data_IF_756416413669
#
_entry.id   IF_756416413669
#
_cell.length_a   1.000
_cell.length_b   1.000
_cell.length_c   1.000
_cell.angle_alpha   90.00
_cell.angle_beta   90.00
_cell.angle_gamma   90.00
#
_symmetry.space_group_name_H-M   'P 1'
#
loop_
_entity.id
_entity.type
_entity.pdbx_description
1 polymer ?
#
# COMPACT_ATOMS: atom_id res chain seq x y z
N UNK A 1 -2.28 7.23 9.65
CA UNK A 1 -3.03 8.60 10.00
C UNK A 1 -2.45 10.09 10.24
N UNK A 2 -1.68 10.20 10.82
CA UNK A 2 -0.93 11.35 11.22
C UNK A 2 -0.14 12.00 9.91
N UNK A 3 0.60 11.32 9.18
CA UNK A 3 1.44 11.47 7.78
C UNK A 3 0.28 11.48 7.01
N UNK A 4 -0.66 11.03 7.05
CA UNK A 4 -1.93 11.76 5.82
C UNK A 4 -2.52 12.53 5.96
N UNK A 5 -2.83 13.19 7.13
CA UNK A 5 -3.39 14.52 7.82
C UNK A 5 -2.52 15.57 7.48
N UNK A 6 -1.49 15.49 7.73
CA UNK A 6 0.04 16.32 7.38
C UNK A 6 -0.09 16.64 5.95
N UNK A 7 -0.50 15.17 4.99
CA UNK A 7 -0.17 15.76 3.67
C UNK A 7 -1.73 16.57 2.99
N UNK A 8 -2.55 16.35 3.81
CA UNK A 8 -3.41 16.77 3.31
C UNK A 8 -4.21 18.19 4.13
N UNK A 9 -3.11 18.53 5.07
CA UNK A 9 -3.02 20.33 5.54
C UNK A 9 -1.82 20.64 4.58
N UNK A 10 -1.97 20.37 3.57
CA UNK A 10 -0.72 20.72 2.43
C UNK A 10 -1.23 20.19 1.01
N UNK A 11 -2.25 20.38 0.96
CA UNK A 11 -2.40 19.91 -0.54
C UNK A 11 -2.13 21.34 -1.13
N UNK A 12 -1.66 20.87 -2.69
CA UNK A 12 -1.07 21.58 -3.45
C UNK A 12 -1.82 22.62 -3.91
N UNK A 13 -1.48 23.56 -4.33
CA UNK A 13 -2.98 24.66 -5.23
C UNK A 13 -1.79 24.87 -6.79
N UNK A 14 -2.66 24.40 -8.04
CA UNK A 14 -1.57 24.23 -9.14
C UNK A 14 -2.16 25.88 -9.87
N UNK A 15 -0.39 26.13 -10.25
CA UNK A 15 -0.27 27.94 -10.50
C UNK A 15 0.78 27.59 -11.24
N UNK A 16 -0.10 27.98 -12.99
CA UNK A 16 0.64 28.28 -14.23
C UNK A 16 1.31 29.27 -14.11
N UNK A 17 2.86 29.56 -14.37
CA UNK A 17 3.73 30.38 -15.11
C UNK A 17 4.29 30.95 -16.06
N UNK A 18 3.85 32.19 -16.75
CA UNK A 18 4.38 32.27 -18.01
C UNK A 18 5.85 31.94 -18.44
N UNK A 19 6.20 31.53 -19.24
CA UNK A 19 7.82 31.67 -19.38
C UNK A 19 7.96 32.76 -20.80
N UNK A 20 7.42 33.23 -21.27
CA UNK A 20 7.47 34.15 -22.08
C UNK A 20 6.47 35.44 -22.34
N UNK A 21 6.41 36.54 -22.43
CA UNK A 21 5.44 37.95 -22.11
C UNK A 21 4.41 37.63 -22.89
N UNK A 22 4.26 36.90 -24.53
CA UNK A 22 3.32 35.99 -25.11
C UNK A 22 2.05 35.15 -24.20
N UNK A 23 2.97 34.71 -23.47
CA UNK A 23 2.33 33.60 -22.22
C UNK A 23 1.51 33.71 -21.84
N UNK A 24 1.31 35.20 -20.97
CA UNK A 24 0.90 35.58 -19.66
C UNK A 24 -0.34 35.29 -19.99
N UNK A 25 -0.96 35.67 -20.31
CA UNK A 25 -2.87 35.38 -20.70
C UNK A 25 -3.42 34.02 -20.97
N UNK A 26 -2.51 33.02 -21.44
CA UNK A 26 -2.61 31.80 -21.58
C UNK A 26 -2.40 31.18 -20.29
N UNK A 27 -1.35 31.50 -19.57
CA UNK A 27 -0.87 31.15 -18.54
C UNK A 27 -2.09 31.51 -17.04
N UNK A 28 -2.84 32.51 -17.28
CA UNK A 28 -3.40 33.24 -16.29
C UNK A 28 -4.65 32.48 -16.75
N UNK A 29 -5.23 32.43 -17.75
CA UNK A 29 -6.59 31.32 -18.23
C UNK A 29 -6.54 29.98 -17.49
N UNK A 30 -5.23 29.25 -17.64
CA UNK A 30 -4.86 27.82 -17.40
C UNK A 30 -4.88 27.50 -15.76
N UNK A 31 -4.30 28.68 -14.84
CA UNK A 31 -4.18 29.00 -13.64
C UNK A 31 -5.83 29.18 -13.08
N UNK A 32 -6.82 29.20 -13.69
CA UNK A 32 -8.41 29.55 -13.60
C UNK A 32 -8.84 28.35 -13.77
N UNK A 33 -8.49 27.72 -14.78
CA UNK A 33 -9.27 26.40 -15.59
C UNK A 33 -8.70 25.28 -14.96
N UNK A 34 -7.35 24.84 -14.69
CA UNK A 34 -7.21 23.86 -13.67
C UNK A 34 -7.78 23.41 -12.84
N UNK A 35 -8.00 24.57 -11.49
CA UNK A 35 -8.73 24.45 -10.42
C UNK A 35 -10.28 24.18 -10.60
N UNK A 36 -10.71 24.19 -11.77
CA UNK A 36 -12.19 23.87 -11.53
C UNK A 36 -11.95 22.36 -12.06
N UNK A 37 -11.22 22.09 -13.42
CA UNK A 37 -10.89 20.87 -13.80
C UNK A 37 -10.92 19.85 -12.46
N UNK A 38 -9.71 20.46 -11.58
CA UNK A 38 -9.38 19.07 -10.38
C UNK A 38 -10.68 18.83 -9.48
N UNK A 39 -11.31 20.18 -9.02
CA UNK A 39 -12.57 19.84 -8.65
C UNK A 39 -13.83 19.22 -9.25
N UNK A 40 -14.44 18.98 -10.64
CA UNK A 40 -14.56 18.22 -11.13
C UNK A 40 -14.64 16.92 -11.28
N UNK A 41 -13.43 16.62 -11.14
CA UNK A 41 -12.59 15.09 -10.67
C UNK A 41 -12.43 14.38 -9.25
N UNK A 42 -13.67 15.13 -8.59
CA UNK A 42 -12.98 15.34 -6.88
C UNK A 42 -11.51 14.93 -6.57
N UNK A 43 -10.58 16.01 -7.26
CA UNK A 43 -8.94 15.57 -7.15
C UNK A 43 -8.44 15.59 -5.68
N UNK A 44 -9.10 16.06 -4.51
CA UNK A 44 -9.00 15.84 -3.23
C UNK A 44 -8.79 14.53 -2.99
N UNK A 45 -10.32 14.05 -3.20
CA UNK A 45 -10.50 12.52 -2.66
C UNK A 45 -9.57 11.90 -3.10
N UNK A 46 -8.83 12.10 -4.75
CA UNK A 46 -7.92 11.17 -5.42
C UNK A 46 -6.62 11.67 -4.95
N UNK A 47 -6.38 12.39 -4.22
CA UNK A 47 -5.38 12.47 -4.08
C UNK A 47 -4.84 11.95 -2.39
N UNK A 48 -6.20 12.10 -1.57
CA UNK A 48 -5.87 11.51 -0.40
C UNK A 48 -5.99 9.91 -0.19
N UNK A 49 -6.52 9.08 -1.46
CA UNK A 49 -6.10 7.81 -1.59
C UNK A 49 -5.23 7.66 -2.32
N UNK A 50 -4.49 8.51 -2.98
CA UNK A 50 -2.96 8.28 -3.64
C UNK A 50 -2.05 8.19 -2.71
N UNK A 51 -2.11 9.34 -1.46
CA UNK A 51 -1.25 9.59 -0.23
C UNK A 51 -1.52 7.95 0.34
N UNK A 52 -2.84 7.49 0.65
CA UNK A 52 -3.02 6.40 1.35
C UNK A 52 -2.06 5.22 0.55
N UNK A 53 -2.28 5.00 -0.54
CA UNK A 53 -1.68 3.63 -1.11
C UNK A 53 0.20 4.19 -1.26
N UNK A 54 0.38 5.64 -1.22
CA UNK A 54 1.86 5.91 -1.03
C UNK A 54 2.32 5.61 0.01
N UNK A 55 1.90 5.79 1.39
CA UNK A 55 2.80 5.72 2.37
C UNK A 55 2.63 3.86 3.04
N UNK A 56 1.46 3.12 2.52
CA UNK A 56 1.44 1.40 2.21
C UNK A 56 2.83 1.15 1.53
N UNK A 57 2.47 1.29 -0.12
CA UNK A 57 2.94 0.82 -1.00
C UNK A 57 4.28 1.23 -1.45
N UNK A 58 4.76 2.34 -0.62
CA UNK A 58 5.90 3.47 -0.99
C UNK A 58 5.83 4.24 -2.68
N UNK A 59 4.13 4.28 -3.31
CA UNK A 59 4.73 4.97 -4.58
C UNK A 59 2.86 5.02 -4.53
N UNK A 60 2.34 6.19 -4.87
CA UNK A 60 1.15 6.31 -5.29
C UNK A 60 1.33 6.71 -6.80
N UNK A 61 0.55 6.39 -7.30
CA UNK A 61 -0.28 6.36 -9.00
C UNK A 61 -1.43 6.79 -9.52
N UNK A 62 -0.97 8.28 -10.25
CA UNK A 62 -2.15 8.49 -10.90
C UNK A 62 -2.50 8.73 -12.45
N UNK A 63 -3.57 8.32 -12.80
CA UNK A 63 -4.01 8.21 -13.87
C UNK A 63 -4.52 9.41 -14.30
N UNK A 64 -4.09 9.99 -15.73
CA UNK A 64 -4.74 11.25 -16.08
C UNK A 64 -5.68 11.21 -17.52
N UNK A 65 -6.73 10.73 -18.07
CA UNK A 65 -7.26 10.21 -18.76
C UNK A 65 -8.49 10.94 -19.84
N UNK A 66 -9.00 10.75 -20.75
CA UNK A 66 -9.78 11.29 -21.27
C UNK A 66 -10.88 10.49 -21.37
N UNK A 67 -12.47 10.68 -20.78
CA UNK A 67 -13.54 10.05 -20.76
C UNK A 67 -14.58 10.72 -21.69
N UNK A 68 -14.83 10.15 -22.75
CA UNK A 68 -15.88 10.27 -23.37
C UNK A 68 -17.25 10.33 -22.87
N UNK A 69 -17.72 9.42 -21.55
CA UNK A 69 -18.60 9.30 -21.43
C UNK A 69 -19.63 10.40 -20.40
N UNK A 70 -18.43 11.24 -19.95
CA UNK A 70 -18.39 12.62 -19.14
C UNK A 70 -19.31 13.26 -19.82
N UNK A 71 -19.84 14.82 -19.24
CA UNK A 71 -20.91 15.30 -19.32
C UNK A 71 -21.65 15.57 -20.64
N UNK A 72 -22.68 14.02 -20.62
CA UNK A 72 -23.62 13.72 -21.37
C UNK A 72 -23.30 13.20 -22.60
N UNK A 73 -21.98 12.63 -22.54
CA UNK A 73 -20.92 12.58 -23.75
C UNK A 73 -20.18 13.33 -24.81
N UNK A 74 -20.10 14.55 -23.93
CA UNK A 74 -19.15 15.65 -25.14
C UNK A 74 -17.57 15.04 -24.39
N UNK A 75 -17.80 13.85 -23.27
CA UNK A 75 -15.79 13.97 -23.14
C UNK A 75 -15.54 15.07 -21.65
N UNK A 76 -15.25 14.33 -21.04
CA UNK A 76 -14.01 15.22 -20.21
C UNK A 76 -12.65 14.76 -19.46
N UNK A 77 -12.35 15.17 -18.72
CA UNK A 77 -10.61 15.35 -18.16
C UNK A 77 -11.09 14.36 -17.26
N UNK A 78 -10.71 12.84 -16.80
CA UNK A 78 -10.50 12.46 -15.86
C UNK A 78 -9.04 11.75 -15.16
N UNK A 79 -9.33 12.14 -13.82
CA UNK A 79 -8.09 11.91 -12.43
C UNK A 79 -8.33 10.61 -11.94
N UNK A 80 -7.52 9.73 -11.62
CA UNK A 80 -7.94 8.74 -10.66
C UNK A 80 -6.63 7.95 -10.16
N UNK A 81 -7.11 7.76 -8.89
CA UNK A 81 -6.07 6.96 -8.15
C UNK A 81 -5.92 5.80 -8.62
N UNK A 82 -4.36 5.23 -9.25
CA UNK A 82 -4.67 3.69 -9.63
C UNK A 82 -3.56 3.01 -8.89
N UNK A 83 -3.91 1.75 -8.70
CA UNK A 83 -3.33 0.29 -7.90
C UNK A 83 -1.90 -0.10 -8.57
N UNK A 84 -0.93 0.47 -7.56
CA UNK A 84 0.05 0.30 -8.39
C UNK A 84 0.74 -1.23 -9.27
N UNK A 85 0.16 -2.34 -7.85
CA UNK A 85 -0.19 -3.67 -8.38
C UNK A 85 -0.52 -4.17 -9.72
N UNK A 86 -1.35 -3.05 -10.06
CA UNK A 86 -2.28 -3.36 -11.71
C UNK A 86 -1.27 -2.83 -12.42
N UNK A 87 -0.02 -2.13 -12.51
CA UNK A 87 0.78 -1.77 -13.80
C UNK A 87 2.34 -2.57 -13.26
N UNK A 88 2.11 -2.53 -15.10
CA UNK A 88 3.87 -3.27 -15.23
C UNK A 88 4.69 -2.66 -16.42
N UNK A 89 6.25 -2.51 -16.15
CA UNK A 89 6.47 -2.07 -17.46
C UNK A 89 8.20 -2.68 -16.94
N UNK A 90 8.56 -1.83 -18.54
CA UNK A 90 10.20 -2.68 -18.57
C UNK A 90 10.96 -2.91 -17.07
N UNK A 91 11.77 -3.43 -17.34
CA UNK A 91 12.68 -3.59 -15.87
C UNK A 91 13.85 -2.40 -16.02
N UNK A 92 14.71 -2.30 -15.22
CA UNK A 92 15.84 -1.19 -15.30
C UNK A 92 15.35 0.65 -15.71
N UNK A 93 14.00 0.69 -15.27
CA UNK A 93 13.99 2.55 -15.66
C UNK A 93 13.45 2.91 -14.82
N UNK A 94 14.49 4.42 -14.54
CA UNK A 94 13.98 4.90 -13.36
C UNK A 94 12.96 6.12 -13.83
N UNK A 95 12.60 5.97 -14.73
CA UNK A 95 11.64 6.92 -14.99
C UNK A 95 10.62 6.73 -16.19
N UNK A 96 9.32 6.14 -15.71
CA UNK A 96 7.93 5.83 -16.30
C UNK A 96 8.13 6.06 -17.57
N UNK A 97 8.32 7.31 -17.88
CA UNK A 97 8.29 7.96 -19.39
C UNK A 97 9.04 7.14 -20.27
N UNK A 98 10.92 7.02 -20.09
CA UNK A 98 11.57 6.27 -20.51
C UNK A 98 10.91 4.99 -20.76
N UNK A 99 10.03 3.94 -20.32
CA UNK A 99 9.90 2.71 -20.29
C UNK A 99 9.42 2.43 -21.89
N UNK A 100 9.59 1.38 -22.39
CA UNK A 100 9.48 0.82 -23.68
C UNK A 100 8.11 0.73 -23.71
N UNK A 101 7.31 -0.05 -22.87
CA UNK A 101 6.35 -0.62 -22.65
C UNK A 101 5.83 -0.51 -21.14
N UNK A 102 4.35 0.13 -21.28
CA UNK A 102 3.20 -0.31 -19.69
C UNK A 102 2.23 -0.92 -19.84
N UNK A 103 1.69 -1.52 -19.15
CA UNK A 103 0.46 -2.71 -19.14
C UNK A 103 -0.29 -1.90 -18.24
N UNK A 104 -1.78 -1.66 -17.91
CA UNK A 104 -2.41 -1.70 -17.19
C UNK A 104 -2.98 -2.80 -16.83
N UNK A 105 -3.74 -3.71 -16.23
CA UNK A 105 -4.66 -4.21 -16.25
C UNK A 105 -5.80 -4.32 -15.42
N UNK A 106 -7.11 -4.29 -15.60
CA UNK A 106 -8.06 -4.64 -14.72
C UNK A 106 -9.25 -5.49 -14.90
N UNK A 107 -9.88 -5.73 -14.04
CA UNK A 107 -10.82 -6.98 -13.61
C UNK A 107 -12.34 -6.48 -14.28
N UNK A 108 -12.96 -6.91 -15.29
CA UNK A 108 -14.18 -6.61 -15.65
C UNK A 108 -15.18 -8.14 -16.01
N UNK A 109 -16.38 -7.66 -15.73
CA UNK A 109 -17.43 -8.43 -15.93
C UNK A 109 -17.86 -8.56 -16.97
N UNK A 110 -17.95 -10.42 -17.36
CA UNK A 110 -18.19 -11.02 -18.46
C UNK A 110 -19.05 -10.10 -19.30
N UNK A 111 -19.93 -9.97 -18.98
CA UNK A 111 -21.51 -9.49 -19.09
C UNK A 111 -21.40 -8.08 -20.04
N UNK A 112 -20.67 -7.21 -18.79
CA UNK A 112 -20.40 -5.96 -19.62
C UNK A 112 -19.31 -5.91 -20.37
N UNK A 113 -18.89 -6.74 -20.64
CA UNK A 113 -17.31 -6.88 -21.90
C UNK A 113 -18.24 -7.67 -22.84
N UNK A 114 -18.79 -8.48 -23.20
CA UNK A 114 -19.58 -9.25 -23.81
C UNK A 114 -20.79 -8.26 -24.86
N UNK A 115 -21.29 -7.26 -23.64
CA UNK A 115 -22.21 -6.29 -24.19
C UNK A 115 -21.41 -5.02 -24.94
N UNK A 116 -20.16 -4.69 -24.29
CA UNK A 116 -19.53 -3.98 -25.33
C UNK A 116 -18.41 -4.21 -26.35
N UNK A 117 -18.08 -5.41 -26.30
CA UNK A 117 -17.29 -5.74 -27.20
C UNK A 117 -17.85 -7.50 -27.73
N UNK A 118 -18.72 -7.23 -28.96
CA UNK A 118 -19.34 -8.62 -28.81
C UNK A 118 -18.20 -9.64 -29.70
N UNK A 119 -17.27 -9.49 -29.88
CA UNK A 119 -16.23 -10.17 -30.70
C UNK A 119 -15.53 -11.19 -29.32
N UNK A 120 -15.41 -10.79 -27.66
CA UNK A 120 -15.36 -11.34 -26.75
C UNK A 120 -16.16 -12.78 -26.78
N UNK A 121 -17.64 -13.01 -26.83
CA UNK A 121 -18.13 -13.79 -26.90
C UNK A 121 -17.46 -15.41 -27.34
N UNK A 122 -17.43 -16.11 -26.63
CA UNK A 122 -16.75 -17.39 -26.27
C UNK A 122 -15.23 -17.29 -25.50
N UNK A 123 -14.64 -16.22 -25.62
CA UNK A 123 -13.13 -15.78 -25.02
C UNK A 123 -12.83 -15.81 -23.53
N UNK A 124 -14.51 -15.38 -22.92
CA UNK A 124 -14.51 -15.18 -21.46
C UNK A 124 -13.74 -16.24 -20.81
N UNK A 125 -13.75 -15.57 -19.49
CA UNK A 125 -13.39 -17.04 -18.62
C UNK A 125 -12.15 -17.45 -18.71
N UNK A 126 -11.08 -16.99 -18.84
CA UNK A 126 -9.47 -17.25 -18.59
C UNK A 126 -8.90 -15.76 -18.14
N UNK A 127 -8.72 -16.31 -16.55
CA UNK A 127 -7.92 -15.11 -15.92
C UNK A 127 -6.50 -15.40 -16.09
N UNK A 128 -6.10 -14.54 -16.35
CA UNK A 128 -4.73 -14.01 -16.06
C UNK A 128 -4.44 -14.52 -14.22
N UNK A 129 -3.32 -15.23 -14.01
CA UNK A 129 -2.59 -14.74 -12.53
C UNK A 129 -2.37 -13.46 -12.36
N UNK A 130 -3.45 -12.36 -11.99
CA UNK A 130 -2.39 -11.18 -11.42
C UNK A 130 -2.24 -11.03 -10.10
N UNK A 131 -0.99 -10.58 -9.50
CA UNK A 131 -0.53 -10.35 -7.99
C UNK A 131 -1.77 -10.00 -7.32
N UNK A 132 -1.99 -9.25 -7.69
CA UNK A 132 -3.15 -8.65 -6.49
C UNK A 132 -4.32 -9.81 -6.40
N UNK A 133 -4.45 -10.07 -6.99
CA UNK A 133 -5.57 -11.55 -6.88
C UNK A 133 -5.23 -12.92 -6.38
N UNK A 134 -4.02 -13.61 -6.21
CA UNK A 134 -3.16 -14.48 -5.61
C UNK A 134 -3.38 -14.00 -3.67
N UNK A 135 -3.38 -13.27 -3.90
CA UNK A 135 -3.25 -12.62 -1.99
C UNK A 135 -4.85 -12.20 -1.67
N UNK A 136 -5.74 -12.01 -2.06
CA UNK A 136 -6.88 -11.79 -1.83
C UNK A 136 -8.02 -12.86 -2.00
N UNK A 137 -7.85 -13.20 -0.76
CA UNK A 137 -8.75 -14.46 -0.86
C UNK A 137 -10.57 -14.27 -0.90
N UNK A 138 -10.21 -12.50 -0.63
CA UNK A 138 -12.17 -12.45 -0.63
C UNK A 138 -12.38 -11.43 -1.99
N UNK A 139 -11.53 -11.57 -2.88
CA UNK A 139 -11.80 -11.11 -4.37
C UNK A 139 -12.83 -12.23 -4.88
N UNK A 140 -14.03 -12.34 -5.45
CA UNK A 140 -14.32 -12.93 -6.06
C UNK A 140 -14.12 -12.73 -7.65
N UNK A 141 -13.42 -13.58 -8.27
CA UNK A 141 -12.99 -13.33 -9.75
C UNK A 141 -14.01 -13.90 -10.43
N UNK A 142 -14.85 -14.91 -10.26
CA UNK A 142 -16.03 -15.58 -10.87
C UNK A 142 -16.92 -14.86 -11.99
N UNK A 143 -16.91 -15.13 -13.11
CA UNK A 143 -17.47 -14.44 -14.24
C UNK A 143 -16.87 -13.23 -14.37
N UNK A 144 -15.46 -13.10 -14.30
CA UNK A 144 -14.63 -11.91 -14.93
C UNK A 144 -13.57 -12.21 -15.59
N UNK A 145 -12.89 -11.48 -16.60
CA UNK A 145 -12.03 -11.22 -17.38
C UNK A 145 -11.02 -10.31 -17.10
N UNK A 146 -9.57 -10.61 -16.80
CA UNK A 146 -8.79 -9.61 -17.23
C UNK A 146 -8.92 -8.62 -18.28
N UNK A 147 -9.17 -7.41 -18.26
CA UNK A 147 -8.28 -6.23 -19.60
C UNK A 147 -7.28 -6.11 -19.35
N UNK A 148 -6.77 -5.94 -20.34
CA UNK A 148 -5.13 -5.31 -20.52
C UNK A 148 -5.01 -4.05 -21.23
N UNK A 149 -4.88 -3.04 -20.75
CA UNK A 149 -4.87 -1.44 -21.57
C UNK A 149 -3.26 -1.69 -21.88
N UNK A 150 -2.59 -1.86 -22.77
CA UNK A 150 -1.27 -1.79 -23.04
C UNK A 150 -0.80 -0.49 -24.26
N UNK A 151 0.12 0.17 -23.27
CA UNK A 151 0.84 1.61 -23.70
C UNK A 151 1.78 1.03 -24.46
N UNK A 152 2.52 1.52 -25.75
CA UNK A 152 4.15 1.58 -25.89
C UNK A 152 4.16 2.52 -26.87
N UNK A 153 5.53 2.54 -26.87
CA UNK A 153 6.38 3.40 -27.35
C UNK A 153 7.00 2.96 -28.80
N UNK A 154 6.75 3.46 -30.03
CA UNK A 154 7.08 3.06 -31.50
C UNK A 154 7.74 3.91 -31.87
N UNK A 155 8.81 3.66 -32.74
CA UNK A 155 10.61 4.61 -32.86
C UNK A 155 9.98 4.86 -34.45
N UNK A 156 10.31 6.41 -33.94
CA UNK A 156 9.91 7.02 -36.03
C UNK A 156 11.52 7.18 -36.48
N UNK A 157 11.62 7.30 -37.79
CA UNK A 157 12.98 7.09 -38.59
C UNK A 157 13.34 8.25 -37.91
N UNK A 158 12.43 9.79 -37.86
CA UNK A 158 12.62 10.86 -37.49
C UNK A 158 11.96 11.55 -36.53
N UNK A 159 12.35 12.13 -35.43
CA UNK A 159 11.73 12.33 -34.12
C UNK A 159 11.48 11.83 -33.23
N UNK A 160 10.77 12.21 -32.09
CA UNK A 160 10.34 11.28 -30.70
C UNK A 160 9.66 10.55 -30.82
N UNK A 161 9.63 9.02 -30.33
CA UNK A 161 8.34 8.00 -30.17
C UNK A 161 7.10 8.93 -30.19
N UNK A 162 6.62 7.41 -31.06
CA UNK A 162 5.12 7.93 -30.82
C UNK A 162 4.45 7.11 -29.52
N UNK A 163 3.38 7.38 -29.05
CA UNK A 163 2.73 6.35 -28.30
C UNK A 163 1.22 5.97 -28.89
N UNK A 164 1.38 4.37 -28.74
CA UNK A 164 0.37 4.06 -28.97
C UNK A 164 -0.34 3.21 -28.02
N UNK A 165 -1.81 2.64 -27.86
CA UNK A 165 -2.40 2.19 -27.26
C UNK A 165 -3.10 0.87 -27.56
N UNK A 166 -3.14 -0.15 -26.84
CA UNK A 166 -4.01 -1.28 -27.63
C UNK A 166 -4.83 -1.93 -26.27
N UNK A 167 -5.87 -2.48 -26.44
CA UNK A 167 -6.68 -2.91 -25.54
C UNK A 167 -6.98 -4.35 -26.17
N UNK A 168 -6.85 -5.69 -24.64
CA UNK A 168 -7.02 -7.17 -25.54
C UNK A 168 -7.41 -7.42 -24.06
N UNK A 169 -8.20 -8.45 -24.24
CA UNK A 169 -8.82 -9.44 -23.47
C UNK A 169 -8.37 -10.80 -23.99
N UNK A 170 -7.81 -11.82 -23.17
CA UNK A 170 -7.90 -13.26 -23.74
C UNK A 170 -7.19 -13.34 -25.12
N UNK A 171 -5.89 -12.82 -25.86
CA UNK A 171 -5.68 -13.03 -26.73
C UNK A 171 -6.33 -12.13 -27.85
N UNK A 172 -7.67 -11.73 -27.28
CA UNK A 172 -8.69 -11.18 -28.59
C UNK A 172 -8.50 -9.43 -28.39
N UNK A 173 -8.02 -8.76 -29.43
CA UNK A 173 -7.98 -7.44 -29.86
C UNK A 173 -9.05 -6.29 -29.74
N UNK A 174 -9.18 -5.53 -28.75
CA UNK A 174 -10.66 -5.05 -28.30
C UNK A 174 -10.72 -3.41 -29.26
N UNK A 175 -9.58 -2.76 -29.38
CA UNK A 175 -9.07 -1.77 -29.75
C UNK A 175 -7.48 -1.49 -29.86
N UNK A 176 -7.21 -1.13 -30.87
CA UNK A 176 -5.94 -0.40 -31.08
C UNK A 176 -5.73 0.99 -31.69
N UNK A 177 -4.80 1.75 -31.56
CA UNK A 177 -4.95 3.02 -32.56
C UNK A 177 -3.78 2.92 -33.27
N UNK A 178 -3.21 1.77 -33.57
CA UNK A 178 -2.48 1.61 -34.84
C UNK A 178 -3.63 1.33 -35.76
N UNK A 179 -5.09 0.73 -35.65
CA UNK A 179 -5.84 0.53 -36.51
C UNK A 179 -6.78 1.57 -36.88
N UNK A 180 -6.45 2.62 -36.09
CA UNK A 180 -7.22 4.03 -36.27
C UNK A 180 -6.87 4.90 -37.43
N UNK A 181 -7.01 4.87 -38.45
CA UNK A 181 -6.22 5.95 -39.74
C UNK A 181 -6.14 7.47 -38.81
N UNK A 182 -6.95 8.09 -37.99
CA UNK A 182 -6.31 9.43 -37.38
C UNK A 182 -5.30 9.11 -36.22
N UNK A 183 -4.83 7.76 -36.27
CA UNK A 183 -4.03 7.77 -35.11
C UNK A 183 -3.09 7.22 -35.21
N UNK A 184 -2.94 6.16 -36.42
CA UNK A 184 -1.52 5.35 -36.77
C UNK A 184 -0.27 6.13 -36.65
N UNK A 185 -0.61 7.31 -37.47
CA UNK A 185 0.64 7.83 -37.71
C UNK A 185 0.90 9.15 -36.42
N UNK A 186 -0.22 9.70 -35.71
CA UNK A 186 0.37 10.57 -34.82
C UNK A 186 0.32 10.29 -33.23
N UNK A 187 -0.03 9.14 -33.10
CA UNK A 187 -0.25 8.45 -31.78
C UNK A 187 -1.40 8.57 -31.04
N UNK A 188 -1.62 7.77 -29.76
CA UNK A 188 -3.13 7.97 -28.90
C UNK A 188 -2.93 9.05 -28.29
N UNK A 189 -1.85 9.85 -27.65
CA UNK A 189 -1.54 11.07 -27.25
C UNK A 189 -0.66 11.76 -27.66
N UNK A 190 -0.94 13.54 -28.09
CA UNK A 190 -0.14 13.93 -29.29
C UNK A 190 1.47 13.98 -28.17
N UNK A 191 1.21 14.51 -26.73
CA UNK A 191 2.62 14.52 -26.25
C UNK A 191 3.50 13.19 -26.22
N UNK A 192 2.80 12.45 -26.36
CA UNK A 192 3.98 10.87 -26.61
C UNK A 192 3.83 10.61 -25.09
N UNK A 193 3.38 10.88 -24.01
CA UNK A 193 3.68 10.59 -22.97
C UNK A 193 2.72 9.45 -22.36
N UNK A 194 3.18 8.23 -21.44
CA UNK A 194 2.18 7.98 -20.50
C UNK A 194 1.02 8.68 -19.85
N UNK A 195 -0.09 8.55 -19.72
CA UNK A 195 -1.14 8.75 -18.67
C UNK A 195 -1.03 8.33 -17.58
N UNK A 196 0.07 8.22 -17.13
CA UNK A 196 0.43 7.56 -15.82
C UNK A 196 1.65 8.40 -14.58
N UNK A 197 1.63 9.06 -13.46
CA UNK A 197 2.20 9.92 -12.80
C UNK A 197 2.67 8.97 -11.63
N UNK A 198 3.71 8.49 -11.66
CA UNK A 198 4.41 7.88 -10.00
C UNK A 198 4.67 8.72 -9.29
N UNK A 199 4.54 8.83 -8.25
CA UNK A 199 5.14 9.79 -6.88
C UNK A 199 5.62 8.86 -5.45
N UNK A 200 6.97 7.97 -6.32
CA UNK A 200 7.03 7.31 -4.84
C UNK A 200 7.74 8.34 -3.57
N UNK A 201 7.86 7.34 -2.01
CA UNK A 201 7.91 7.82 -1.03
C UNK A 201 9.29 8.01 -0.88
N UNK A 202 9.96 6.30 -0.99
CA UNK A 202 11.66 6.70 -1.15
C UNK A 202 11.89 6.13 -2.15
N UNK A 203 12.69 6.73 -3.15
CA UNK A 203 13.30 6.62 -4.33
C UNK A 203 13.58 5.12 -4.18
N UNK A 204 14.13 4.09 -5.25
CA UNK A 204 14.80 2.90 -5.50
C UNK A 204 15.26 3.16 -6.70
N UNK A 205 16.57 2.71 -6.68
CA UNK A 205 17.27 2.96 -8.10
C UNK A 205 16.96 2.00 -8.76
N UNK A 206 17.19 2.48 -10.37
CA UNK A 206 16.77 1.71 -11.58
C UNK A 206 14.66 1.58 -11.33
N UNK A 207 14.01 1.86 -10.86
CA UNK A 207 12.74 1.80 -10.84
C UNK A 207 11.95 3.08 -10.23
N UNK A 208 11.04 3.14 -11.33
CA UNK A 208 9.90 4.33 -11.52
C UNK A 208 9.00 3.90 -9.89
N UNK A 209 9.13 2.71 -9.15
CA UNK A 209 8.14 2.85 -8.33
C UNK A 209 9.50 2.70 -6.92
N UNK A 210 9.13 3.26 -5.76
CA UNK A 210 9.63 2.86 -4.78
C UNK A 210 9.18 2.62 -3.73
N UNK A 211 9.70 2.19 -2.17
CA UNK A 211 9.13 1.33 -0.89
C UNK A 211 8.47 2.76 -0.34
N UNK A 212 7.68 2.26 1.00
CA UNK A 212 7.04 2.75 2.20
C UNK A 212 7.60 2.41 3.44
N UNK A 213 6.83 3.44 3.85
CA UNK A 213 7.16 3.56 5.61
C UNK A 213 6.78 2.03 5.66
N UNK A 214 6.10 1.30 5.69
CA UNK A 214 5.55 -0.26 6.18
C UNK A 214 6.99 -0.87 5.95
N UNK A 215 7.60 -1.11 4.50
CA UNK A 215 9.27 -1.36 3.97
C UNK A 215 9.97 -1.33 5.09
N UNK A 216 10.06 -0.16 6.06
CA UNK A 216 11.54 0.33 6.77
C UNK A 216 10.65 -0.19 7.52
N UNK A 217 9.57 -0.44 8.20
CA UNK A 217 9.67 -0.92 9.52
C UNK A 217 9.08 -2.17 9.79
N UNK A 218 8.82 -3.20 9.08
CA UNK A 218 8.19 -4.33 9.02
C UNK A 218 9.40 -5.17 9.47
N UNK A 219 10.26 -5.67 9.82
CA UNK A 219 11.19 -5.86 10.31
C UNK A 219 11.22 -6.09 12.14
N UNK A 220 11.29 -4.12 11.89
CA UNK A 220 11.42 -4.12 14.08
C UNK A 220 9.54 -4.97 14.30
N UNK A 221 8.73 -4.35 13.12
CA UNK A 221 7.33 -4.91 14.03
C UNK A 221 7.66 -6.26 13.96
N UNK A 222 8.10 -7.07 13.06
CA UNK A 222 7.98 -8.51 13.46
C UNK A 222 8.75 -8.97 14.36
N UNK A 223 9.60 -8.11 15.04
CA UNK A 223 10.35 -8.91 16.26
C UNK A 223 9.72 -8.28 17.37
N UNK A 224 8.67 -7.42 17.47
CA UNK A 224 8.60 -7.20 18.64
C UNK A 224 6.93 -7.50 18.56
N UNK A 225 6.61 -8.42 17.75
CA UNK A 225 4.88 -9.27 17.78
C UNK A 225 5.78 -10.36 18.02
N UNK A 226 6.54 -10.85 17.72
CA UNK A 226 7.38 -12.62 18.43
C UNK A 226 7.76 -12.41 19.36
N UNK A 227 8.24 -11.60 19.66
CA UNK A 227 8.51 -10.95 21.64
C UNK A 227 6.84 -10.88 22.28
N UNK A 228 6.36 -10.44 21.84
CA UNK A 228 4.77 -10.38 22.21
C UNK A 228 4.22 -11.88 22.89
N UNK A 229 4.75 -12.54 21.51
CA UNK A 229 4.20 -13.78 21.52
C UNK A 229 4.79 -14.98 22.47
N UNK A 230 5.96 -14.33 22.41
CA UNK A 230 6.90 -15.06 23.08
C UNK A 230 6.48 -15.08 25.21
N UNK A 231 6.17 -14.44 25.21
CA UNK A 231 5.85 -13.18 26.89
C UNK A 231 4.64 -13.88 27.04
N UNK A 232 3.69 -13.98 25.80
CA UNK A 232 2.39 -14.63 26.11
C UNK A 232 2.16 -15.77 26.65
N UNK A 233 2.87 -16.31 25.64
CA UNK A 233 3.17 -17.72 25.90
C UNK A 233 4.07 -18.36 27.25
N UNK A 234 4.80 -17.35 27.53
CA UNK A 234 5.70 -17.32 29.03
C UNK A 234 4.62 -17.38 30.11
N UNK A 235 3.79 -16.28 30.06
CA UNK A 235 2.80 -15.57 30.74
C UNK A 235 1.75 -17.09 31.14
N UNK A 236 0.90 -17.27 29.82
CA UNK A 236 0.29 -18.85 29.87
C UNK A 236 1.11 -20.16 30.70
N UNK A 237 2.19 -20.41 30.23
CA UNK A 237 3.25 -21.26 31.03
C UNK A 237 3.16 -20.83 32.59
N UNK A 238 3.49 -20.03 32.77
CA UNK A 238 3.89 -19.78 34.24
C UNK A 238 2.94 -19.88 34.71
N UNK A 239 1.29 -19.04 34.47
CA UNK A 239 0.15 -19.29 34.70
C UNK A 239 -0.21 -20.58 35.34
N UNK A 240 -0.33 -21.47 34.90
CA UNK A 240 -0.26 -23.46 34.74
C UNK A 240 0.34 -23.92 35.72
N UNK A 241 -0.05 -24.24 37.00
CA UNK A 241 0.58 -24.89 38.07
C UNK A 241 0.54 -26.38 37.20
N UNK A 242 2.30 -27.02 36.92
CA UNK A 242 2.75 -28.18 36.25
C UNK A 242 2.75 -29.25 37.63
N UNK A 243 3.09 -30.34 37.41
CA UNK A 243 3.41 -30.98 38.09
C UNK A 243 4.92 -32.01 37.30
N UNK A 244 5.98 -32.71 37.72
CA UNK A 244 6.31 -33.79 37.27
C UNK A 244 6.16 -35.03 38.32
N UNK A 245 5.63 -36.19 37.68
CA UNK A 245 5.38 -37.45 38.48
C UNK A 245 5.78 -38.13 37.94
N UNK A 246 6.08 -38.92 38.85
CA UNK A 246 6.70 -40.48 38.98
C UNK A 246 5.69 -41.61 39.09
N UNK A 247 5.38 -42.24 37.69
CA UNK A 247 4.64 -43.32 37.52
C UNK A 247 4.25 -44.26 38.76
N UNK A 248 5.71 -44.29 39.45
CA UNK A 248 5.85 -44.72 40.95
C UNK A 248 5.10 -44.62 42.29
N UNK A 249 4.83 -42.87 42.03
CA UNK A 249 4.29 -42.33 43.12
C UNK A 249 2.82 -42.39 43.50
N UNK A 250 2.19 -43.11 42.81
CA UNK A 250 0.85 -43.89 42.64
C UNK A 250 -0.51 -42.55 43.08
N UNK A 251 0.21 -41.32 42.55
CA UNK A 251 -0.59 -40.36 42.95
C UNK A 251 -2.33 -40.05 41.81
N UNK A 252 -3.20 -39.96 41.40
CA UNK A 252 -4.40 -39.70 41.19
C UNK A 252 -4.13 -38.48 40.28
N UNK A 253 -3.98 -38.77 38.56
CA UNK A 253 -3.97 -36.99 37.90
C UNK A 253 -5.42 -36.36 38.12
N UNK A 254 -6.72 -37.03 38.41
CA UNK A 254 -7.80 -36.97 38.37
C UNK A 254 -7.83 -35.83 39.87
N UNK A 255 -7.62 -36.73 40.78
CA UNK A 255 -7.60 -35.90 42.02
C UNK A 255 -6.41 -34.55 42.25
N UNK A 256 -5.20 -34.89 41.59
CA UNK A 256 -4.63 -33.73 41.35
C UNK A 256 -4.91 -31.87 40.53
N UNK A 257 -6.01 -32.84 39.77
CA UNK A 257 -6.51 -31.89 38.62
C UNK A 257 -7.77 -31.20 39.01
N UNK A 258 -8.30 -31.37 40.16
CA UNK A 258 -9.92 -31.10 40.57
C UNK A 258 -9.30 -30.19 41.62
N UNK A 259 -9.39 -28.64 41.75
CA UNK A 259 -8.71 -27.79 42.75
C UNK A 259 -9.89 -27.55 43.77
N UNK A 260 -11.18 -28.06 43.70
CA UNK A 260 -12.55 -28.24 44.55
C UNK A 260 -12.15 -29.04 46.09
N UNK A 261 -11.15 -29.84 45.88
CA UNK A 261 -10.85 -30.64 47.21
C UNK A 261 -9.59 -30.14 48.03
N UNK A 262 -9.62 -29.68 49.04
CA UNK A 262 -8.36 -29.42 49.97
C UNK A 262 -7.59 -30.37 50.77
N UNK A 263 -7.61 -32.00 50.15
CA UNK A 263 -6.65 -33.15 50.04
C UNK A 263 -6.27 -33.96 49.30
N UNK A 264 -5.59 -34.13 48.75
CA UNK A 264 -5.15 -34.98 47.80
C UNK A 264 -4.39 -36.10 48.32
N UNK A 265 -5.44 -37.94 48.21
CA UNK A 265 -4.36 -38.81 48.92
C UNK A 265 -3.14 -39.74 47.52
N UNK A 266 -2.19 -39.60 48.39
CA UNK A 266 -1.25 -40.50 47.41
C UNK A 266 -0.94 -41.89 48.00
N UNK A 267 -0.60 -42.89 47.58
CA UNK A 267 -0.56 -44.10 47.73
C UNK A 267 0.63 -44.76 47.67
N UNK A 268 1.77 -44.32 48.23
CA UNK A 268 2.84 -44.47 48.32
C UNK A 268 3.92 -43.54 49.03
N UNK A 269 5.30 -43.14 49.11
CA UNK A 269 6.44 -42.31 49.82
C UNK A 269 6.03 -41.06 48.51
N UNK A 270 6.28 -39.99 49.42
CA UNK A 270 6.09 -38.72 48.67
C UNK A 270 7.58 -38.18 48.75
N UNK A 271 8.33 -38.04 48.14
CA UNK A 271 9.82 -37.28 47.78
C UNK A 271 10.02 -36.47 46.77
N UNK A 272 11.10 -35.92 47.05
CA UNK A 272 11.53 -34.74 45.04
C UNK A 272 11.56 -35.46 44.62
N UNK A 273 11.66 -36.77 44.50
CA UNK A 273 12.48 -37.51 43.24
C UNK A 273 11.45 -38.05 42.55
N UNK A 274 10.05 -38.19 43.15
CA UNK A 274 8.60 -38.71 42.50
C UNK A 274 7.59 -37.56 42.60
N UNK A 275 7.70 -36.44 42.86
CA UNK A 275 7.16 -35.44 43.17
C UNK A 275 7.74 -34.02 42.71
N UNK A 276 7.03 -33.33 42.23
CA UNK A 276 8.03 -32.24 41.98
C UNK A 276 7.12 -31.06 40.89
N UNK A 277 7.06 -29.84 41.78
CA UNK A 277 6.33 -28.40 40.98
C UNK A 277 7.36 -28.43 39.55
N UNK A 278 6.56 -28.29 38.13
CA UNK A 278 7.87 -27.80 36.84
C UNK A 278 7.30 -26.63 37.08
N UNK A 279 8.33 -25.56 37.67
CA UNK A 279 8.62 -24.56 37.91
C UNK A 279 8.81 -23.69 36.54
N UNK A 280 8.21 -23.23 35.60
CA UNK A 280 8.25 -22.21 34.33
C UNK A 280 9.08 -20.99 34.58
N UNK A 281 10.39 -20.60 34.21
CA UNK A 281 10.94 -19.41 34.56
C UNK A 281 10.91 -18.20 33.79
N UNK A 282 9.84 -17.18 35.10
CA UNK A 282 9.62 -16.16 34.37
C UNK A 282 10.71 -15.67 33.80
N UNK A 283 9.97 -15.04 32.53
CA UNK A 283 10.80 -14.14 31.43
C UNK A 283 11.48 -13.60 32.39
N UNK A 284 13.06 -13.02 32.11
CA UNK A 284 13.97 -11.87 32.62
C UNK A 284 13.45 -10.72 32.34
N UNK A 285 13.83 -9.82 33.01
CA UNK A 285 13.13 -7.93 32.38
C UNK A 285 13.90 -7.73 31.19
N UNK A 286 15.23 -8.12 31.16
CA UNK A 286 15.81 -7.88 29.68
C UNK A 286 14.96 -8.19 28.59
N UNK A 287 14.03 -9.20 28.41
CA UNK A 287 13.38 -8.91 27.20
C UNK A 287 12.29 -8.02 27.23
N UNK A 288 11.79 -7.62 28.18
CA UNK A 288 10.95 -6.33 28.33
C UNK A 288 11.68 -5.09 27.57
N UNK A 289 12.76 -5.20 28.21
CA UNK A 289 13.49 -3.70 27.92
C UNK A 289 13.90 -3.77 26.55
N UNK A 290 13.87 -5.18 26.11
CA UNK A 290 15.08 -5.28 24.45
C UNK A 290 13.19 -4.98 23.75
N UNK A 291 12.15 -5.44 24.01
CA UNK A 291 10.65 -4.74 22.99
C UNK A 291 10.59 -3.50 23.41
N UNK A 292 10.72 -2.63 24.51
CA UNK A 292 10.49 -1.79 24.61
C UNK A 292 11.39 -0.33 24.02
N UNK A 293 12.74 -1.18 23.82
CA UNK A 293 13.59 -0.17 22.80
C UNK A 293 13.44 -1.06 21.01
N UNK A 294 12.83 -1.93 20.59
CA UNK A 294 11.95 -2.44 20.08
C UNK A 294 11.26 -1.08 19.27
N UNK A 295 10.31 -0.69 20.41
CA UNK A 295 8.75 0.26 20.22
C UNK A 295 9.33 1.35 19.74
N UNK A 296 10.56 1.85 21.18
CA UNK A 296 11.15 3.16 20.50
C UNK A 296 11.86 3.72 18.97
N UNK A 297 12.63 2.45 18.76
CA UNK A 297 13.14 2.20 17.41
C UNK A 297 12.10 2.68 16.33
N UNK A 298 10.80 1.84 16.16
CA UNK A 298 9.72 1.54 15.38
C UNK A 298 9.82 3.08 15.57
N UNK A 299 9.30 4.17 16.52
CA UNK A 299 8.85 5.47 16.74
C UNK A 299 9.68 6.27 16.33
N UNK A 300 10.84 6.36 16.37
CA UNK A 300 12.16 7.24 15.78
C UNK A 300 11.95 6.89 13.93
N UNK A 301 12.11 5.68 13.33
CA UNK A 301 12.28 4.92 12.34
C UNK A 301 11.06 5.99 11.12
N UNK A 302 10.06 5.61 12.24
CA UNK A 302 8.14 6.06 11.43
C UNK A 302 8.57 7.34 11.42
N UNK A 303 9.49 7.92 12.07
CA UNK A 303 9.00 9.75 12.34
C UNK A 303 8.21 10.08 13.20
N UNK A 304 7.44 9.25 13.94
CA UNK A 304 5.68 9.59 14.64
C UNK A 304 6.36 9.25 16.44
N UNK A 305 6.79 11.08 16.63
CA UNK A 305 7.45 10.92 17.63
C UNK A 305 6.03 10.98 19.00
N UNK A 306 5.86 11.81 20.27
CA UNK A 306 5.04 11.62 21.07
C UNK A 306 5.07 13.22 20.61
N UNK A 307 5.65 13.97 20.55
CA UNK A 307 5.53 15.04 20.55
C UNK A 307 4.62 15.79 19.15
N UNK A 308 4.51 14.84 18.36
CA UNK A 308 4.01 15.51 17.10
C UNK A 308 2.33 14.43 17.49
N UNK A 309 2.37 13.78 18.20
CA UNK A 309 0.90 13.76 18.76
C UNK A 309 0.40 14.63 20.37
N UNK A 310 0.90 15.03 20.40
CA UNK A 310 0.45 16.19 20.93
C UNK A 310 0.77 16.06 22.76
N UNK A 311 1.72 14.69 22.62
CA UNK A 311 2.41 15.04 24.12
C UNK A 311 3.51 15.90 24.98
N UNK A 312 3.16 16.18 25.82
CA UNK A 312 4.08 16.82 26.68
C UNK A 312 5.32 16.30 27.15
N UNK A 313 6.81 16.53 26.78
CA UNK A 313 7.67 16.42 27.71
C UNK A 313 7.43 17.00 28.98
N UNK A 314 7.56 16.66 29.78
CA UNK A 314 7.59 17.18 31.06
C UNK A 314 8.60 18.43 31.22
N UNK A 315 8.32 19.62 31.57
CA UNK A 315 8.95 20.61 31.45
C UNK A 315 8.88 21.68 30.47
N UNK A 316 8.30 21.31 29.70
CA UNK A 316 8.32 22.10 28.15
C UNK A 316 6.69 23.09 28.29
N UNK A 317 7.07 24.36 28.64
CA UNK A 317 5.49 25.23 29.01
C UNK A 317 5.03 26.40 27.62
N UNK A 318 6.14 26.62 27.04
CA UNK A 318 6.02 27.99 25.98
C UNK A 318 5.45 26.98 24.85
N UNK A 319 4.38 27.79 24.24
CA UNK A 319 4.26 28.11 23.32
C UNK A 319 4.94 27.12 21.65
N UNK A 320 5.90 28.40 22.23
CA UNK A 320 6.59 28.24 20.82
C UNK A 320 7.98 27.21 21.03
N UNK A 321 8.35 26.79 22.35
CA UNK A 321 8.95 25.70 22.20
C UNK A 321 8.38 24.64 21.74
N UNK A 322 7.44 24.32 21.91
CA UNK A 322 6.31 23.71 21.60
C UNK A 322 6.02 23.36 20.24
N UNK A 323 5.81 24.45 19.08
CA UNK A 323 5.65 24.53 18.04
C UNK A 323 7.35 24.26 16.95
N UNK A 324 8.09 24.49 17.70
CA UNK A 324 9.46 24.37 17.49
C UNK A 324 9.58 22.90 17.36
N UNK A 325 9.23 22.29 18.11
CA UNK A 325 9.48 20.69 18.70
C UNK A 325 8.55 19.73 17.78
N UNK A 326 7.28 20.48 17.69
CA UNK A 326 6.52 20.07 16.38
C UNK A 326 7.08 20.03 14.66
N UNK A 327 7.54 21.14 14.45
CA UNK A 327 8.08 21.33 13.52
C UNK A 327 9.34 20.76 12.69
N UNK A 328 10.14 20.45 14.07
CA UNK A 328 10.95 18.97 13.99
C UNK A 328 10.75 18.04 13.80
N UNK A 329 9.29 17.48 14.78
CA UNK A 329 9.13 16.49 14.21
C UNK A 329 8.53 15.89 13.01
N UNK A 330 7.81 17.03 12.27
CA UNK A 330 7.12 16.71 10.86
C UNK A 330 8.52 17.07 9.64
N UNK A 331 9.84 16.62 10.45
CA UNK A 331 10.65 17.00 9.18
C UNK A 331 10.64 15.89 8.08
N UNK A 332 10.44 14.75 8.60
CA UNK A 332 10.38 13.44 8.25
C UNK A 332 9.18 13.08 6.75
N UNK A 333 7.83 13.98 7.57
CA UNK A 333 6.97 13.79 6.54
C UNK A 333 6.89 14.48 5.35
N UNK A 334 8.21 15.69 5.55
CA UNK A 334 8.36 16.55 4.26
C UNK A 334 9.40 16.31 3.30
#
# INVERSE_FOLDING_TARGET
ANKHADAMDNYPEPNVLPRAADDEETAKALSKIIPVVLEQCDYEQVYSDTWWRKLKTGTGVKGVFWDPTLRGGLGDISVKSVNLLMLYWAPGVSDIQESPNLFSLSLEDNEQLVAKYPQLEGHTGKSLDVAEYIHDDQLDTTGKSVVVDWYYKKARPQGAPVLHYCKYCNGVVLYASENDPALAERGFYDHGKYPFVFDPLFMEEDSPAGFGYIDVMKDTQTAIDEMNHAMDENVKLASKLRFVVSDSAGVSEEELADFSRDIVHVVGRLNSDTFMPLQTSVLSGNCITYRDDRVNELKEVSGNRDVSQGGTTSGLTAASAIAALQEAGSKLSR
#
